data_IF_095054998476
#
_entry.id   IF_095054998476
#
_cell.length_a   1.000
_cell.length_b   1.000
_cell.length_c   1.000
_cell.angle_alpha   90.00
_cell.angle_beta   90.00
_cell.angle_gamma   90.00
#
_symmetry.space_group_name_H-M   'P 1'
#
loop_
_entity.id
_entity.type
_entity.pdbx_description
1 polymer ?
#
# COMPACT_ATOMS: atom_id res chain seq x y z
N UNK A 1 -0.67 -2.90 -2.07
CA UNK A 1 -0.77 -3.03 -0.23
C UNK A 1 0.18 -5.11 -0.77
N UNK A 2 0.63 -5.20 0.77
CA UNK A 2 0.61 -6.57 0.61
C UNK A 2 0.16 -7.36 2.01
N UNK A 3 0.63 -8.68 1.82
CA UNK A 3 0.54 -9.53 2.73
C UNK A 3 1.21 -8.86 4.45
N UNK A 4 2.35 -8.64 4.39
CA UNK A 4 3.36 -7.86 5.82
C UNK A 4 2.31 -6.82 6.04
N UNK A 5 1.98 -5.65 5.38
CA UNK A 5 1.27 -5.19 5.84
C UNK A 5 -0.31 -5.17 7.01
N UNK A 6 -0.48 -6.07 6.05
CA UNK A 6 -1.99 -6.98 7.15
C UNK A 6 -1.79 -7.80 8.23
N UNK A 7 -0.85 -8.54 8.07
CA UNK A 7 0.09 -8.76 9.12
C UNK A 7 0.21 -8.09 10.42
N UNK A 8 1.22 -6.85 10.19
CA UNK A 8 1.32 -5.76 10.84
C UNK A 8 -0.06 -5.19 11.78
N UNK A 9 -0.86 -4.48 10.71
CA UNK A 9 -2.48 -4.24 11.52
C UNK A 9 -3.17 -5.13 12.58
N UNK A 10 -3.09 -6.44 12.09
CA UNK A 10 -3.45 -7.66 12.90
C UNK A 10 -2.85 -8.49 13.78
N UNK A 11 -1.60 -7.98 13.88
CA UNK A 11 -0.93 -7.70 15.04
C UNK A 11 -0.84 -7.09 16.30
N UNK A 12 -1.28 -5.48 15.64
CA UNK A 12 -1.85 -4.39 16.37
C UNK A 12 -3.17 -4.80 17.20
N UNK A 13 -4.43 -5.04 15.91
CA UNK A 13 -5.44 -5.51 16.56
C UNK A 13 -5.20 -6.17 17.65
N UNK A 14 -4.41 -7.27 17.76
CA UNK A 14 -4.50 -8.28 18.99
C UNK A 14 -3.93 -7.94 20.41
N UNK A 15 -3.42 -6.92 20.00
CA UNK A 15 -3.00 -5.87 21.24
C UNK A 15 -4.31 -4.63 21.93
N UNK A 16 -4.69 -3.91 20.64
CA UNK A 16 -5.20 -2.83 21.10
C UNK A 16 -6.69 -2.65 19.80
N UNK A 17 -7.71 -3.79 20.60
CA UNK A 17 -8.72 -4.20 19.50
C UNK A 17 -9.70 -2.86 18.60
N UNK A 18 -9.71 -2.96 17.66
CA UNK A 18 -10.18 -2.06 17.34
C UNK A 18 -12.31 -1.99 17.05
N UNK A 19 -12.34 -2.81 18.45
CA UNK A 19 -14.21 -2.58 18.40
C UNK A 19 -14.17 -1.93 20.03
N UNK A 20 -15.19 -1.55 20.50
CA UNK A 20 -15.42 -1.14 22.04
C UNK A 20 -15.93 -1.52 22.82
N UNK A 21 -16.09 -3.33 22.76
CA UNK A 21 -16.51 -3.91 23.56
C UNK A 21 -15.68 -5.61 23.71
N UNK A 22 -14.71 -5.55 22.91
CA UNK A 22 -13.75 -6.43 22.41
C UNK A 22 -12.26 -6.26 23.72
N UNK A 23 -11.87 -6.86 24.94
CA UNK A 23 -11.17 -6.91 25.50
C UNK A 23 -9.91 -8.25 24.91
N UNK A 24 -8.55 -7.27 25.09
CA UNK A 24 -7.50 -8.59 24.97
C UNK A 24 -6.84 -8.54 25.95
N UNK A 25 -6.64 -9.72 25.95
CA UNK A 25 -5.41 -10.08 27.38
C UNK A 25 -3.65 -9.83 26.95
N UNK A 26 -3.71 -9.60 25.84
CA UNK A 26 -2.42 -8.91 25.81
C UNK A 26 -2.35 -7.65 25.96
N UNK A 27 -0.94 -7.84 26.52
CA UNK A 27 -0.58 -6.16 27.03
C UNK A 27 0.18 -5.56 25.91
N UNK A 28 -0.18 -4.01 25.20
CA UNK A 28 0.16 -3.28 25.04
C UNK A 28 1.97 -3.27 24.86
N UNK A 29 2.39 -2.85 26.09
CA UNK A 29 3.22 -2.69 26.40
C UNK A 29 4.75 -3.50 25.90
N UNK A 30 3.71 -4.86 25.99
CA UNK A 30 4.50 -6.22 25.20
C UNK A 30 5.02 -5.83 23.66
N UNK A 31 3.98 -5.38 22.79
CA UNK A 31 3.91 -5.35 21.28
C UNK A 31 5.31 -4.30 21.07
N UNK A 32 6.11 -5.15 20.94
CA UNK A 32 7.91 -4.25 20.49
C UNK A 32 8.01 -3.06 21.24
N UNK A 33 8.87 -2.31 20.49
CA UNK A 33 8.66 -0.91 20.96
C UNK A 33 7.45 0.18 21.02
N UNK A 34 6.25 0.01 20.88
CA UNK A 34 5.24 0.25 21.08
C UNK A 34 5.13 1.63 22.44
N UNK A 35 6.06 0.92 23.26
CA UNK A 35 5.77 1.15 24.84
C UNK A 35 6.88 3.21 24.20
N UNK A 36 7.51 3.05 23.44
CA UNK A 36 8.72 4.12 23.35
C UNK A 36 8.01 5.05 22.32
N UNK A 37 6.60 4.89 22.29
CA UNK A 37 5.84 6.26 21.33
C UNK A 37 4.56 6.49 21.64
N UNK A 38 4.37 5.90 23.30
CA UNK A 38 3.23 6.55 24.04
C UNK A 38 3.43 7.91 24.52
N UNK A 39 4.55 8.39 24.80
CA UNK A 39 4.47 9.49 24.76
C UNK A 39 5.35 10.32 23.87
N UNK A 40 5.35 11.97 24.08
CA UNK A 40 5.46 12.73 23.23
C UNK A 40 6.76 13.06 23.08
N UNK A 41 7.60 12.05 23.66
CA UNK A 41 8.93 12.20 23.26
C UNK A 41 9.40 13.27 24.30
N UNK A 42 9.14 14.18 24.92
CA UNK A 42 9.66 15.01 26.22
C UNK A 42 9.21 14.83 27.72
N UNK A 43 8.99 13.81 28.06
CA UNK A 43 8.73 13.38 29.20
C UNK A 43 8.17 11.33 29.04
N UNK A 44 8.99 10.96 29.99
CA UNK A 44 9.13 9.57 30.91
C UNK A 44 8.15 9.15 30.82
N UNK A 45 6.75 9.80 31.86
CA UNK A 45 6.00 9.41 32.97
C UNK A 45 4.29 8.99 31.95
N UNK A 46 4.03 8.93 30.58
CA UNK A 46 3.09 8.77 30.04
C UNK A 46 3.21 7.15 29.32
N UNK A 47 3.39 6.47 29.79
CA UNK A 47 3.05 5.16 28.98
C UNK A 47 2.07 5.29 28.77
N UNK A 48 1.48 4.24 27.87
CA UNK A 48 0.35 4.01 26.95
C UNK A 48 -0.90 3.76 28.04
N UNK A 49 -1.50 4.30 29.09
CA UNK A 49 -1.95 4.34 30.17
C UNK A 49 -3.28 4.65 29.26
N UNK A 50 -3.81 5.41 28.66
CA UNK A 50 -5.52 5.92 28.08
C UNK A 50 -5.36 5.53 26.46
N UNK A 51 -6.35 5.19 25.96
CA UNK A 51 -6.82 4.78 25.07
C UNK A 51 -6.06 5.73 23.77
N UNK A 52 -6.35 6.82 23.64
CA UNK A 52 -5.18 8.02 23.32
C UNK A 52 -3.97 8.03 22.92
N UNK A 53 -3.42 7.46 24.08
CA UNK A 53 -2.26 6.97 24.15
C UNK A 53 -1.47 5.59 23.46
N UNK A 54 -2.49 4.95 23.54
CA UNK A 54 -2.08 3.56 22.67
C UNK A 54 -2.57 3.95 21.08
N UNK A 55 -3.53 4.82 21.00
CA UNK A 55 -3.49 4.83 19.77
C UNK A 55 -2.13 5.81 18.85
N UNK A 56 -1.47 7.05 20.03
CA UNK A 56 -0.27 7.40 19.56
C UNK A 56 0.68 6.64 19.66
N UNK A 57 1.17 5.57 19.91
CA UNK A 57 2.05 4.72 20.21
C UNK A 57 2.04 3.49 18.96
N UNK A 58 0.84 3.32 18.79
CA UNK A 58 0.36 2.42 17.90
C UNK A 58 0.07 2.91 16.41
N UNK A 59 -0.03 4.44 16.14
CA UNK A 59 -0.01 4.94 14.66
C UNK A 59 1.68 4.99 14.27
N UNK A 60 2.29 5.26 15.55
CA UNK A 60 4.27 5.58 15.00
C UNK A 60 4.78 4.15 14.49
N UNK A 61 4.09 2.87 15.39
CA UNK A 61 4.61 1.89 15.53
C UNK A 61 3.99 1.49 14.23
N UNK A 62 2.72 1.74 13.56
CA UNK A 62 2.45 1.36 12.20
C UNK A 62 3.22 1.81 11.22
N UNK A 63 3.55 3.49 11.47
CA UNK A 63 4.44 3.74 10.53
C UNK A 63 5.99 3.43 10.60
N UNK A 64 6.70 2.99 11.59
CA UNK A 64 8.01 2.47 11.85
C UNK A 64 7.75 1.06 10.98
N UNK A 65 6.93 -0.44 11.50
CA UNK A 65 6.87 -1.87 10.70
C UNK A 65 6.32 -1.34 9.71
N UNK A 66 5.81 -0.54 9.12
CA UNK A 66 5.57 -1.03 7.65
C UNK A 66 6.04 0.05 6.65
N UNK A 67 6.24 1.63 6.97
CA UNK A 67 7.14 2.54 6.09
C UNK A 67 8.59 2.43 6.27
N UNK A 68 9.15 2.75 7.62
CA UNK A 68 10.65 2.64 8.17
C UNK A 68 11.90 1.65 8.01
N UNK A 69 11.12 0.59 8.57
CA UNK A 69 12.09 -0.99 8.52
C UNK A 69 11.81 -1.60 7.24
N UNK A 70 10.69 -0.92 6.16
CA UNK A 70 10.54 -2.03 4.63
C UNK A 70 11.12 -0.42 3.76
N UNK A 71 11.80 0.63 3.89
CA UNK A 71 11.12 1.66 3.44
C UNK A 71 12.59 1.55 2.00
N UNK A 72 13.75 0.62 2.24
CA UNK A 72 14.84 0.39 1.03
C UNK A 72 13.39 -0.63 0.14
N UNK A 73 13.19 -1.31 0.67
CA UNK A 73 12.55 -2.22 -0.21
C UNK A 73 11.18 -2.40 -0.91
N UNK A 74 10.05 -1.21 -0.62
CA UNK A 74 9.18 -0.70 -1.35
C UNK A 74 9.13 0.03 -2.19
N UNK A 75 8.31 -0.19 -3.05
CA UNK A 75 8.39 1.14 -3.97
C UNK A 75 7.25 2.39 -3.74
N UNK A 76 8.01 3.39 -4.55
CA UNK A 76 7.42 4.73 -4.09
C UNK A 76 5.77 4.74 -3.92
N UNK A 77 5.38 4.13 -4.71
CA UNK A 77 3.68 3.69 -4.67
C UNK A 77 3.32 2.78 -3.98
N UNK A 78 4.12 1.87 -3.21
CA UNK A 78 3.09 0.62 -2.44
C UNK A 78 3.49 2.22 -0.98
N UNK A 79 4.84 2.76 -0.74
CA UNK A 79 4.50 3.81 0.39
C UNK A 79 3.48 4.57 0.59
N UNK A 80 3.08 5.44 -0.54
CA UNK A 80 1.60 6.21 -0.73
C UNK A 80 0.60 5.29 -0.22
N UNK A 81 0.57 4.20 -0.33
CA UNK A 81 -0.77 3.21 -0.60
C UNK A 81 -0.83 3.02 0.96
N UNK A 82 0.40 2.39 1.88
CA UNK A 82 0.38 2.11 2.89
C UNK A 82 0.43 3.91 3.86
N UNK A 83 0.68 4.36 3.88
CA UNK A 83 0.39 6.01 3.90
C UNK A 83 -0.65 6.08 4.30
N UNK A 84 -1.71 5.76 3.37
CA UNK A 84 -2.79 6.16 3.09
C UNK A 84 -4.37 5.42 4.41
N UNK A 85 -3.45 3.81 4.47
CA UNK A 85 -4.26 2.75 4.78
C UNK A 85 -3.84 2.99 6.94
N UNK A 86 -2.67 3.57 7.03
CA UNK A 86 -2.29 3.96 8.23
C UNK A 86 -3.17 5.45 8.52
N UNK A 87 -3.28 6.34 8.14
CA UNK A 87 -4.07 7.50 8.11
C UNK A 87 -5.51 6.96 8.50
N UNK A 88 -6.30 6.55 7.44
CA UNK A 88 -7.28 5.81 7.90
C UNK A 88 -7.90 4.94 8.92
N UNK A 89 -6.67 4.59 9.02
CA UNK A 89 -6.92 3.66 10.75
C UNK A 89 -6.61 4.66 12.09
N UNK A 90 -5.73 5.92 11.70
CA UNK A 90 -5.33 6.50 13.05
C UNK A 90 -6.93 7.27 13.19
N UNK A 91 -7.43 7.34 11.91
CA UNK A 91 -8.94 8.48 12.05
C UNK A 91 -9.80 7.19 12.14
N UNK A 92 -10.24 6.59 12.13
CA UNK A 92 -10.79 5.23 12.64
C UNK A 92 -11.06 5.57 14.33
N UNK A 93 -9.68 5.05 14.72
CA UNK A 93 -9.08 4.85 15.61
C UNK A 93 -9.77 5.90 17.06
N UNK A 94 -9.25 6.91 15.76
CA UNK A 94 -9.36 8.09 17.33
C UNK A 94 -10.98 8.66 17.07
N UNK A 95 -11.93 8.36 16.22
CA UNK A 95 -13.34 8.52 16.12
C UNK A 95 -13.85 7.27 17.17
N UNK A 96 -13.52 5.89 16.97
CA UNK A 96 -14.16 5.27 17.67
C UNK A 96 -13.96 5.11 19.37
N UNK A 97 -12.60 5.81 19.88
CA UNK A 97 -12.38 6.11 21.10
C UNK A 97 -11.48 7.36 21.61
N UNK A 98 -12.46 8.02 21.28
CA UNK A 98 -12.46 9.63 21.65
C UNK A 98 -13.14 9.98 22.97
N UNK A 99 -12.16 10.63 23.66
CA UNK A 99 -13.19 11.17 24.87
C UNK A 99 -13.58 12.98 25.39
N UNK A 100 -13.49 13.24 26.31
CA UNK A 100 -14.32 14.60 26.29
C UNK A 100 -13.68 15.42 26.14
N UNK A 101 -12.16 15.41 25.78
CA UNK A 101 -11.10 16.46 25.64
C UNK A 101 -10.98 16.37 23.66
N UNK A 102 -10.58 14.98 23.12
CA UNK A 102 -10.10 14.77 21.94
C UNK A 102 -11.37 14.32 21.44
N UNK A 103 -12.06 14.93 20.13
CA UNK A 103 -13.48 14.75 19.66
C UNK A 103 -13.00 14.57 18.22
N UNK A 104 -12.11 14.67 17.59
CA UNK A 104 -11.81 14.36 16.08
C UNK A 104 -10.27 14.48 16.39
N UNK A 105 -10.04 13.68 14.85
CA UNK A 105 -8.48 13.79 14.55
C UNK A 105 -7.39 15.46 14.74
N UNK A 106 -8.00 16.35 14.24
CA UNK A 106 -7.83 17.62 14.47
C UNK A 106 -7.22 17.96 16.26
N UNK A 107 -7.93 17.55 16.77
CA UNK A 107 -8.08 17.55 18.33
C UNK A 107 -6.62 16.66 18.73
N UNK A 108 -6.88 15.36 18.42
CA UNK A 108 -5.94 14.78 18.69
C UNK A 108 -4.41 15.22 17.84
N UNK A 109 -4.74 15.84 17.11
CA UNK A 109 -3.70 16.23 15.62
C UNK A 109 -2.71 17.04 16.95
N UNK A 110 -3.07 18.32 17.72
CA UNK A 110 -2.53 19.15 18.26
C UNK A 110 -1.91 18.54 19.69
N UNK A 111 -2.72 17.60 20.29
CA UNK A 111 -2.36 17.26 21.62
C UNK A 111 -1.04 16.06 21.26
N UNK A 112 -1.14 15.68 20.42
CA UNK A 112 -0.15 14.12 20.70
C UNK A 112 0.80 13.80 19.05
N UNK A 113 0.43 15.06 17.63
CA UNK A 113 1.52 15.12 16.73
C UNK A 113 2.24 16.17 16.86
N UNK A 114 1.63 17.83 16.75
CA UNK A 114 2.47 18.67 16.70
C UNK A 114 3.58 18.81 17.12
N UNK A 115 3.60 18.61 18.66
CA UNK A 115 4.97 18.65 18.89
C UNK A 115 5.66 17.59 19.51
N UNK A 116 4.95 16.60 19.03
CA UNK A 116 6.01 14.88 19.42
C UNK A 116 7.20 14.93 18.69
N UNK A 117 8.13 14.71 18.84
CA UNK A 117 9.50 14.62 18.08
C UNK A 117 9.37 12.49 17.47
N UNK A 118 8.67 12.29 18.05
CA UNK A 118 8.98 10.43 17.21
C UNK A 118 7.98 10.98 15.76
N UNK A 119 7.14 12.30 15.62
CA UNK A 119 6.88 11.99 14.15
C UNK A 119 7.86 12.77 13.33
N UNK A 120 8.65 13.85 13.79
CA UNK A 120 9.30 14.44 13.50
C UNK A 120 10.50 14.03 12.80
N UNK A 121 11.52 12.87 13.63
CA UNK A 121 12.37 11.99 12.90
C UNK A 121 11.80 10.58 12.41
N UNK A 122 12.35 10.09 11.38
CA UNK A 122 12.63 8.90 10.65
C UNK A 122 13.83 8.20 11.54
N UNK A 123 14.11 6.98 12.46
CA UNK A 123 14.59 6.00 13.03
C UNK A 123 15.00 4.79 12.56
N UNK A 124 15.79 4.36 11.50
CA UNK A 124 15.54 2.75 10.89
C UNK A 124 17.40 1.88 11.32
N UNK A 125 17.70 1.80 12.59
CA UNK A 125 18.75 0.95 13.48
C UNK A 125 19.25 1.70 13.58
N UNK A 126 18.57 2.90 14.55
CA UNK A 126 19.27 4.17 15.61
C UNK A 126 19.83 5.56 14.42
N UNK A 127 19.95 4.67 12.95
CA UNK A 127 20.31 5.96 11.95
C UNK A 127 19.59 6.70 11.55
N UNK A 128 19.28 7.95 11.08
CA UNK A 128 18.38 8.85 10.72
C UNK A 128 18.30 8.76 9.40
N UNK A 129 16.69 8.40 9.17
CA UNK A 129 16.08 7.69 7.52
C UNK A 129 15.05 8.57 6.81
N UNK A 130 14.95 10.21 7.49
CA UNK A 130 14.61 11.18 7.07
C UNK A 130 14.46 11.63 5.62
N UNK A 131 16.07 11.34 4.94
CA UNK A 131 16.75 12.10 3.91
C UNK A 131 15.97 10.83 2.86
N UNK A 132 15.99 9.44 3.19
CA UNK A 132 15.32 8.44 2.33
C UNK A 132 13.90 8.35 2.16
N UNK A 133 13.30 8.64 3.39
CA UNK A 133 11.38 9.22 3.48
C UNK A 133 11.23 10.45 2.66
N UNK A 134 12.12 10.99 2.48
CA UNK A 134 11.78 12.60 1.48
C UNK A 134 12.04 12.04 0.19
N UNK A 135 13.23 11.40 -0.28
CA UNK A 135 13.25 10.72 -1.56
C UNK A 135 12.11 9.77 -2.13
N UNK A 136 11.91 9.20 -1.24
CA UNK A 136 10.81 8.11 -1.65
C UNK A 136 9.15 8.30 -1.75
N UNK A 137 8.86 9.27 -0.71
CA UNK A 137 7.20 9.83 -0.48
C UNK A 137 7.45 11.05 -0.68
N UNK A 138 8.25 12.15 -0.76
CA UNK A 138 8.24 13.56 -0.87
C UNK A 138 8.02 14.40 0.83
N UNK A 139 8.05 13.58 1.91
CA UNK A 139 7.58 14.41 2.93
C UNK A 139 9.02 14.24 4.04
N UNK A 140 9.58 15.12 4.95
CA UNK A 140 10.81 15.09 5.57
C UNK A 140 10.34 14.45 6.30
N UNK A 141 8.86 14.13 7.01
CA UNK A 141 8.84 13.14 8.09
C UNK A 141 7.39 12.60 8.52
N UNK A 142 7.06 12.14 9.38
CA UNK A 142 5.67 11.69 9.48
C UNK A 142 4.90 12.83 9.94
N UNK A 143 4.96 13.64 10.29
CA UNK A 143 4.39 14.53 10.86
C UNK A 143 3.84 15.30 9.68
N UNK A 144 4.48 15.63 8.88
CA UNK A 144 4.53 16.47 7.56
C UNK A 144 3.54 15.55 6.39
N UNK A 145 3.35 14.26 6.65
CA UNK A 145 3.19 13.59 5.85
C UNK A 145 1.42 13.45 6.84
N UNK A 146 1.45 13.72 7.78
CA UNK A 146 -0.42 13.99 8.28
C UNK A 146 -0.46 15.24 8.27
N UNK A 147 -0.02 16.49 7.82
CA UNK A 147 -0.22 17.69 7.96
C UNK A 147 -0.40 17.66 6.17
N UNK A 148 0.06 16.99 5.60
CA UNK A 148 -0.40 17.41 3.72
C UNK A 148 -1.34 16.45 3.29
N UNK A 149 -1.66 15.60 3.56
CA UNK A 149 -2.75 14.67 3.56
C UNK A 149 -3.78 15.13 4.74
N UNK A 150 -4.16 16.38 5.02
CA UNK A 150 -5.15 16.54 5.68
C UNK A 150 -6.86 16.06 4.88
N UNK A 151 -6.35 16.08 3.63
CA UNK A 151 -7.62 15.42 2.52
C UNK A 151 -8.09 14.44 3.29
N UNK A 152 -7.12 13.01 3.63
CA UNK A 152 -7.81 12.26 3.88
C UNK A 152 -8.16 11.93 5.80
N UNK A 153 -7.65 12.98 6.37
CA UNK A 153 -8.34 13.63 7.52
C UNK A 153 -9.73 13.95 7.82
N UNK A 154 -9.70 14.98 6.70
CA UNK A 154 -11.15 15.61 6.24
C UNK A 154 -12.51 15.01 5.52
N UNK A 155 -12.15 13.96 5.82
CA UNK A 155 -13.05 12.31 5.00
C UNK A 155 -14.16 12.61 5.95
N UNK A 156 -15.24 12.76 5.31
CA UNK A 156 -16.81 12.51 6.54
C UNK A 156 -16.64 11.48 7.34
N UNK A 157 -16.57 11.31 8.72
CA UNK A 157 -16.39 10.55 9.58
C UNK A 157 -17.43 9.59 9.49
N UNK A 158 -18.37 9.88 8.51
CA UNK A 158 -19.72 8.61 8.51
C UNK A 158 -18.94 7.41 7.12
N UNK A 159 -17.93 8.07 6.24
CA UNK A 159 -17.51 7.06 5.43
C UNK A 159 -16.45 6.30 6.13
N UNK A 160 -15.32 6.76 6.66
CA UNK A 160 -13.91 6.28 7.55
C UNK A 160 -14.02 5.17 7.98
N UNK A 161 -15.17 5.02 8.95
CA UNK A 161 -15.61 3.68 9.51
C UNK A 161 -15.51 2.27 8.41
N UNK A 162 -16.53 2.49 7.11
CA UNK A 162 -16.57 1.90 5.96
C UNK A 162 -15.44 1.92 4.93
N UNK A 163 -14.55 2.61 4.83
CA UNK A 163 -13.78 2.53 4.43
C UNK A 163 -12.46 1.42 4.98
N UNK A 164 -12.49 1.78 6.64
CA UNK A 164 -11.88 0.62 7.21
C UNK A 164 -12.45 -0.41 7.53
N UNK A 165 -13.22 -0.63 7.58
CA UNK A 165 -13.81 -1.88 7.25
C UNK A 165 -14.05 -2.55 6.32
N UNK A 166 -13.92 -1.91 4.88
CA UNK A 166 -13.27 -2.93 3.61
C UNK A 166 -11.73 -2.82 3.39
N UNK A 167 -11.15 -1.86 4.20
CA UNK A 167 -10.26 -2.31 4.14
C UNK A 167 -9.22 -3.21 5.13
N UNK A 168 -10.03 -3.49 6.23
CA UNK A 168 -10.20 -4.79 7.40
C UNK A 168 -10.14 -5.98 6.62
N UNK A 169 -11.70 -5.60 6.15
CA UNK A 169 -11.89 -6.87 4.88
C UNK A 169 -10.89 -7.62 3.93
N UNK A 170 -10.54 -6.80 3.25
CA UNK A 170 -9.14 -6.78 2.56
C UNK A 170 -7.96 -7.58 2.97
N UNK A 171 -7.59 -6.94 4.10
CA UNK A 171 -6.66 -7.54 5.05
C UNK A 171 -6.79 -9.10 5.49
N UNK A 172 -8.15 -9.29 5.52
CA UNK A 172 -8.46 -10.98 6.38
C UNK A 172 -8.50 -11.57 4.79
N UNK A 173 -8.44 -11.17 3.76
CA UNK A 173 -8.14 -12.26 3.03
C UNK A 173 -7.03 -12.20 2.28
N UNK A 174 -5.94 -11.21 2.64
CA UNK A 174 -4.53 -12.00 2.78
C UNK A 174 -4.13 -12.83 4.14
N UNK A 175 -4.42 -12.72 5.18
CA UNK A 175 -3.97 -13.11 6.50
C UNK A 175 -4.32 -14.42 6.51
N UNK A 176 -5.85 -14.59 5.77
CA UNK A 176 -6.40 -16.13 5.76
C UNK A 176 -5.86 -17.22 4.75
N UNK A 177 -5.06 -16.62 3.66
CA UNK A 177 -4.02 -17.43 2.96
C UNK A 177 -2.99 -18.16 3.68
N UNK A 178 -3.16 -19.06 4.20
CA UNK A 178 -2.57 -20.34 4.82
C UNK A 178 -1.60 -21.18 3.31
N UNK A 179 -0.34 -21.08 3.06
CA UNK A 179 0.34 -21.79 1.93
C UNK A 179 0.32 -23.09 2.43
N UNK A 180 0.18 -23.39 3.55
CA UNK A 180 0.20 -24.94 3.93
C UNK A 180 -1.23 -25.71 4.18
N UNK A 181 -2.28 -24.62 3.39
CA UNK A 181 -3.21 -25.58 3.68
C UNK A 181 -4.35 -25.05 2.41
N UNK A 182 -3.59 -25.20 1.26
CA UNK A 182 -4.17 -24.73 0.06
C UNK A 182 -5.77 -25.38 -0.31
N UNK A 183 -6.31 -26.10 0.20
CA UNK A 183 -7.78 -26.21 0.44
C UNK A 183 -8.90 -25.26 1.78
N UNK A 184 -8.13 -24.51 1.97
CA UNK A 184 -8.92 -23.22 2.67
C UNK A 184 -9.54 -22.07 1.79
N UNK A 185 -10.82 -22.59 2.23
CA UNK A 185 -12.11 -21.78 1.45
C UNK A 185 -12.38 -20.45 1.99
N UNK A 186 -11.96 -20.24 3.75
CA UNK A 186 -12.00 -18.83 4.26
C UNK A 186 -11.95 -17.74 3.74
N UNK A 187 -10.56 -17.91 2.34
CA UNK A 187 -10.23 -16.52 1.91
C UNK A 187 -11.43 -15.85 1.14
N UNK A 188 -12.47 -16.83 0.34
CA UNK A 188 -13.43 -16.98 -0.39
C UNK A 188 -14.55 -16.25 0.12
N UNK A 189 -14.88 -16.46 1.28
CA UNK A 189 -15.88 -15.87 2.36
C UNK A 189 -15.48 -14.55 2.11
N UNK A 190 -14.04 -14.35 2.57
CA UNK A 190 -13.66 -12.22 3.16
C UNK A 190 -13.86 -12.03 1.86
N UNK A 191 -13.66 -12.44 0.91
CA UNK A 191 -13.29 -11.96 -0.40
C UNK A 191 -14.78 -11.73 -1.24
N UNK A 192 -15.79 -12.35 -0.87
CA UNK A 192 -17.19 -12.34 -0.71
C UNK A 192 -17.82 -10.79 0.38
N UNK A 193 -17.49 -10.80 1.21
CA UNK A 193 -17.61 -9.64 2.12
C UNK A 193 -16.63 -8.61 1.92
N UNK A 194 -16.01 -8.96 1.38
CA UNK A 194 -15.52 -7.29 0.59
C UNK A 194 -15.74 -7.09 -0.69
N UNK A 195 -15.99 -7.38 -1.29
CA UNK A 195 -16.93 -7.26 -2.31
C UNK A 195 -18.38 -6.44 -1.86
N UNK A 196 -19.21 -6.98 -1.23
CA UNK A 196 -20.21 -6.48 -0.57
C UNK A 196 -19.80 -5.14 0.11
N UNK A 197 -18.52 -4.95 0.85
CA UNK A 197 -18.39 -3.56 1.51
C UNK A 197 -17.86 -2.52 0.25
N UNK A 198 -17.43 -3.18 -0.34
CA UNK A 198 -16.77 -2.28 -1.50
C UNK A 198 -17.75 -1.43 -2.32
N UNK A 199 -18.96 -2.37 -2.94
CA UNK A 199 -20.24 -1.98 -3.67
C UNK A 199 -20.96 -0.84 -2.74
N UNK A 200 -21.17 -1.18 -1.61
CA UNK A 200 -21.62 0.19 -0.86
C UNK A 200 -20.94 1.11 -1.10
N UNK A 201 -19.43 1.13 -0.90
CA UNK A 201 -18.95 2.25 -1.05
C UNK A 201 -19.22 3.29 -2.17
N UNK A 202 -19.09 2.06 -3.47
CA UNK A 202 -19.21 2.71 -4.69
C UNK A 202 -20.56 3.32 -5.45
N UNK A 203 -21.52 2.82 -4.45
CA UNK A 203 -22.78 3.18 -4.50
C UNK A 203 -23.47 5.08 -4.38
N UNK A 204 -22.10 4.87 -2.95
CA UNK A 204 -22.95 6.24 -2.31
C UNK A 204 -22.66 7.64 -3.72
N UNK A 205 -23.56 8.10 -3.94
CA UNK A 205 -23.33 9.18 -4.80
C UNK A 205 -22.70 10.68 -4.89
N UNK A 206 -21.66 10.49 -2.85
CA UNK A 206 -20.93 11.21 -2.46
C UNK A 206 -19.75 11.58 -2.93
N UNK A 207 -19.28 10.73 -4.30
CA UNK A 207 -17.67 10.15 -4.54
C UNK A 207 -17.09 11.81 -5.75
N UNK A 208 -17.96 12.70 -5.47
CA UNK A 208 -17.26 14.37 -5.82
C UNK A 208 -16.46 14.71 -4.97
N UNK A 209 -15.58 14.06 -3.58
CA UNK A 209 -14.55 14.24 -3.40
C UNK A 209 -13.16 13.40 -3.83
N UNK A 210 -11.89 14.22 -4.30
CA UNK A 210 -10.92 13.44 -4.80
C UNK A 210 -10.14 12.45 -3.96
N UNK A 211 -10.30 12.46 -2.72
CA UNK A 211 -9.63 11.68 -1.74
C UNK A 211 -10.62 10.38 -1.35
N UNK A 212 -12.11 10.41 -1.33
CA UNK A 212 -12.86 9.43 -1.23
C UNK A 212 -12.74 8.30 -2.51
N UNK A 213 -12.48 9.27 -3.63
CA UNK A 213 -12.13 8.50 -4.89
C UNK A 213 -10.64 7.59 -5.14
N UNK A 214 -9.93 8.37 -4.14
CA UNK A 214 -8.52 8.19 -4.25
C UNK A 214 -8.21 6.42 -2.94
N UNK A 215 -8.81 6.70 -2.56
CA UNK A 215 -9.39 5.39 -1.56
C UNK A 215 -10.03 4.61 -1.96
N UNK A 216 -11.03 4.73 -2.73
CA UNK A 216 -11.91 3.69 -3.09
C UNK A 216 -10.84 2.92 -4.79
N UNK A 217 -10.38 3.86 -5.51
CA UNK A 217 -9.00 3.28 -6.24
C UNK A 217 -7.88 2.64 -5.57
N UNK A 218 -7.56 3.02 -4.44
CA UNK A 218 -6.77 2.31 -3.97
C UNK A 218 -7.17 0.90 -3.30
N UNK A 219 -8.14 0.20 -2.79
CA UNK A 219 -8.93 -0.54 -2.57
C UNK A 219 -9.28 -1.64 -3.69
N UNK A 220 -9.94 -0.81 -4.60
CA UNK A 220 -9.86 -1.56 -6.31
C UNK A 220 -8.38 -2.29 -6.65
N UNK A 221 -7.61 -1.78 -6.78
CA UNK A 221 -6.10 -2.27 -6.93
C UNK A 221 -5.79 -3.08 -6.44
N UNK A 222 -5.53 -2.75 -4.64
CA UNK A 222 -5.04 -3.82 -3.84
C UNK A 222 -6.40 -5.18 -4.15
N UNK A 223 -7.12 -5.02 -4.10
CA UNK A 223 -8.09 -6.28 -4.58
C UNK A 223 -7.47 -6.73 -5.57
N UNK A 224 -7.03 -6.47 -6.94
CA UNK A 224 -6.87 -6.81 -7.81
C UNK A 224 -4.97 -7.59 -7.89
N UNK A 225 -4.17 -6.63 -6.74
CA UNK A 225 -3.12 -7.09 -6.41
C UNK A 225 -3.21 -8.54 -5.88
N UNK A 226 -4.30 -8.47 -4.97
CA UNK A 226 -4.93 -9.77 -3.85
C UNK A 226 -4.86 -10.96 -4.71
N UNK A 227 -5.59 -10.69 -6.11
CA UNK A 227 -5.84 -11.88 -6.84
C UNK A 227 -4.24 -12.41 -7.71
N UNK A 228 -3.51 -11.79 -7.99
CA UNK A 228 -2.73 -11.68 -8.50
C UNK A 228 -1.33 -12.40 -7.39
N UNK A 229 -1.48 -12.09 -5.74
CA UNK A 229 -1.03 -12.84 -4.90
C UNK A 229 -1.38 -14.02 -4.73
N UNK A 230 -2.72 -14.31 -4.89
CA UNK A 230 -3.04 -15.69 -4.60
C UNK A 230 -2.71 -16.72 -6.07
N UNK A 231 -2.75 -16.27 -6.85
CA UNK A 231 -2.50 -16.89 -7.92
C UNK A 231 -1.08 -17.49 -7.58
N UNK A 232 0.02 -16.24 -7.27
CA UNK A 232 1.78 -16.37 -7.35
C UNK A 232 2.07 -17.85 -6.16
N UNK A 233 1.14 -17.78 -5.08
CA UNK A 233 1.25 -18.81 -4.02
C UNK A 233 0.63 -20.68 -4.11
N UNK A 234 0.34 -20.35 -5.63
CA UNK A 234 -0.24 -22.05 -5.65
C UNK A 234 -1.55 -22.01 -5.44
N UNK A 235 -2.37 -21.21 -4.90
CA UNK A 235 -3.80 -21.75 -4.20
C UNK A 235 -4.96 -21.32 -5.51
N UNK A 236 -5.74 -21.76 -5.76
CA UNK A 236 -6.77 -22.34 -6.48
C UNK A 236 -7.68 -21.08 -6.24
N UNK A 237 -7.48 -19.50 -6.79
CA UNK A 237 -8.07 -18.68 -5.92
C UNK A 237 -9.83 -18.57 -7.27
N UNK A 238 -10.03 -19.75 -8.20
CA UNK A 238 -10.63 -19.53 -9.07
C UNK A 238 -12.16 -19.12 -7.92
N UNK A 239 -13.08 -17.88 -8.91
CA UNK A 239 -14.80 -17.46 -8.23
C UNK A 239 -14.43 -16.61 -7.52
N UNK A 240 -13.67 -15.62 -7.59
CA UNK A 240 -13.66 -14.24 -6.56
C UNK A 240 -14.58 -13.40 -7.46
N UNK A 241 -15.99 -13.16 -6.57
CA UNK A 241 -16.65 -11.95 -7.48
C UNK A 241 -15.97 -10.64 -8.14
N UNK A 242 -15.95 -10.11 -9.01
CA UNK A 242 -15.66 -9.23 -9.57
C UNK A 242 -15.46 -7.85 -8.81
N UNK A 243 -15.04 -6.97 -8.87
CA UNK A 243 -15.91 -5.72 -8.55
C UNK A 243 -16.41 -4.62 -9.58
N UNK A 244 -17.79 -3.74 -9.39
CA UNK A 244 -18.11 -2.95 -10.56
C UNK A 244 -17.12 -1.98 -10.66
N UNK A 245 -17.16 -1.56 -11.78
CA UNK A 245 -16.32 -0.13 -11.92
C UNK A 245 -16.57 0.99 -11.14
N UNK A 246 -15.68 1.84 -10.93
CA UNK A 246 -15.87 3.03 -9.97
C UNK A 246 -16.63 3.91 -10.97
N UNK A 247 -17.93 4.35 -10.32
CA UNK A 247 -18.77 4.98 -10.75
C UNK A 247 -18.30 6.55 -10.97
N UNK A 248 -18.31 7.18 -12.15
CA UNK A 248 -18.44 8.20 -12.62
C UNK A 248 -19.36 8.77 -11.95
N UNK A 249 -19.07 10.22 -12.08
CA UNK A 249 -20.34 11.28 -12.13
C UNK A 249 -21.02 11.27 -13.11
N UNK A 250 -21.88 11.40 -13.55
CA UNK A 250 -22.62 11.99 -15.21
C UNK A 250 -22.67 13.45 -15.00
N UNK A 251 -21.74 14.36 -15.17
CA UNK A 251 -22.14 15.39 -14.71
C UNK A 251 -22.75 15.96 -16.13
N UNK A 252 -24.22 15.87 -16.46
CA UNK A 252 -24.66 16.44 -17.32
C UNK A 252 -24.76 18.03 -17.41
N UNK A 253 -23.98 18.52 -18.25
CA UNK A 253 -23.66 19.96 -19.17
C UNK A 253 -22.72 21.02 -17.57
N UNK A 254 -21.53 20.83 -18.41
CA UNK A 254 -20.99 21.91 -19.10
C UNK A 254 -19.50 21.37 -19.94
N UNK A 255 -19.68 21.27 -20.91
CA UNK A 255 -18.02 20.68 -21.82
C UNK A 255 -17.93 22.10 -22.32
N UNK A 256 -16.97 22.93 -21.79
CA UNK A 256 -15.79 23.50 -22.93
C UNK A 256 -14.44 23.96 -22.00
N UNK A 257 -13.71 23.32 -22.45
CA UNK A 257 -11.74 23.85 -21.66
C UNK A 257 -11.16 23.48 -21.29
N UNK A 258 -10.66 22.71 -20.69
CA UNK A 258 -8.85 22.47 -20.02
C UNK A 258 -8.50 21.31 -20.63
N UNK A 259 -8.19 21.16 -22.48
CA UNK A 259 -7.04 21.31 -22.31
C UNK A 259 -5.93 20.15 -21.95
N UNK A 260 -5.47 19.01 -22.45
CA UNK A 260 -4.44 18.05 -22.94
C UNK A 260 -3.24 18.00 -22.08
N UNK A 261 -3.25 17.51 -21.35
CA UNK A 261 -2.17 16.75 -20.84
C UNK A 261 -3.06 14.78 -20.83
N UNK A 262 -1.84 14.20 -21.74
CA UNK A 262 -2.22 12.87 -22.43
C UNK A 262 -1.96 12.45 -20.58
N UNK A 263 -3.68 11.34 -20.91
CA UNK A 263 -3.82 9.76 -20.08
C UNK A 263 -4.66 9.28 -21.71
N UNK A 264 -3.57 8.75 -22.27
CA UNK A 264 -3.86 7.44 -22.76
C UNK A 264 -3.40 6.34 -21.65
N UNK A 265 -4.66 5.35 -21.72
CA UNK A 265 -4.93 4.25 -21.28
C UNK A 265 -6.27 3.52 -21.32
N UNK A 266 -6.23 2.81 -22.16
CA UNK A 266 -7.14 1.63 -22.45
C UNK A 266 -8.35 1.50 -22.73
N UNK A 267 -8.77 1.27 -23.76
CA UNK A 267 -9.92 0.65 -24.68
C UNK A 267 -9.30 -0.47 -25.31
N UNK A 268 -8.45 -1.28 -24.64
CA UNK A 268 -7.88 -2.61 -25.99
C UNK A 268 -9.85 -3.50 -25.94
N UNK A 269 -10.52 -2.87 -27.40
CA UNK A 269 -11.17 -3.48 -27.97
C UNK A 269 -9.83 -4.69 -28.77
N UNK A 270 -10.79 -6.34 -28.41
CA UNK A 270 -10.43 -7.32 -29.54
C UNK A 270 -10.88 -6.71 -31.03
N UNK A 271 -9.62 -6.38 -32.03
CA UNK A 271 -9.90 -5.99 -33.24
C UNK A 271 -8.76 -7.09 -33.95
N UNK A 272 -9.44 -8.02 -34.61
CA UNK A 272 -8.72 -9.07 -35.44
C UNK A 272 -7.56 -8.75 -36.01
N UNK A 273 -6.19 -9.20 -35.94
CA UNK A 273 -5.01 -9.07 -37.06
C UNK A 273 -5.50 -9.11 -38.00
N UNK A 274 -5.16 -8.53 -39.07
CA UNK A 274 -4.33 -8.74 -40.53
C UNK A 274 -3.01 -9.25 -40.38
N UNK A 275 -2.49 -10.29 -40.28
CA UNK A 275 -1.54 -10.91 -40.14
C UNK A 275 -1.02 -10.79 -41.85
N UNK A 276 -0.35 -9.77 -42.80
CA UNK A 276 -0.30 -9.80 -43.70
C UNK A 276 1.05 -8.84 -44.18
N UNK A 277 2.24 -8.02 -42.94
CA UNK A 277 3.04 -7.12 -43.07
C UNK A 277 4.13 -7.77 -42.62
N UNK A 278 4.73 -9.07 -42.03
CA UNK A 278 5.91 -9.25 -41.28
C UNK A 278 7.21 -9.93 -42.34
N UNK A 279 6.44 -10.07 -43.39
CA UNK A 279 7.21 -11.05 -44.55
C UNK A 279 8.03 -10.35 -44.96
N UNK A 280 8.41 -8.73 -45.10
CA UNK A 280 8.97 -8.34 -46.11
C UNK A 280 10.07 -7.29 -45.58
N UNK A 281 10.52 -7.53 -43.85
CA UNK A 281 11.49 -7.17 -43.10
C UNK A 281 12.66 -7.93 -43.09
N UNK A 282 12.23 -9.50 -42.98
CA UNK A 282 13.46 -10.24 -42.33
C UNK A 282 14.34 -10.27 -43.43
N UNK A 283 14.31 -10.43 -44.88
CA UNK A 283 15.07 -10.76 -45.64
C UNK A 283 16.27 -9.08 -45.86
N UNK A 284 15.89 -7.88 -45.36
CA UNK A 284 17.00 -7.29 -45.94
C UNK A 284 17.64 -7.20 -44.17
N UNK A 285 17.62 -7.34 -43.29
CA UNK A 285 18.64 -7.26 -42.02
C UNK A 285 19.17 -8.48 -42.40
N UNK A 286 19.28 -9.41 -42.72
CA UNK A 286 20.32 -10.94 -42.55
C UNK A 286 21.34 -10.43 -43.90
N UNK A 287 20.58 -9.87 -44.91
CA UNK A 287 21.76 -9.69 -46.10
C UNK A 287 23.02 -8.46 -45.94
N UNK A 288 22.83 -7.91 -44.56
CA UNK A 288 24.15 -6.87 -43.87
C UNK A 288 24.64 -7.23 -43.34
N UNK A 289 24.22 -7.79 -42.56
CA UNK A 289 24.90 -8.66 -41.15
C UNK A 289 26.08 -9.96 -41.61
N UNK A 290 25.05 -10.83 -43.10
CA UNK A 290 26.42 -11.69 -43.63
C UNK A 290 27.53 -10.90 -44.11
N UNK A 291 27.24 -10.02 -44.66
CA UNK A 291 28.48 -8.83 -45.34
C UNK A 291 29.86 -8.66 -44.68
N UNK A 292 29.40 -8.28 -43.40
CA UNK A 292 30.01 -7.50 -42.27
C UNK A 292 30.76 -8.92 -41.67
N UNK A 293 30.67 -10.16 -41.31
CA UNK A 293 30.76 -11.16 -40.68
C UNK A 293 31.70 -12.03 -41.34
N UNK A 294 31.74 -12.07 -42.62
CA UNK A 294 33.11 -12.50 -43.19
C UNK A 294 34.54 -11.96 -43.69
N UNK A 295 34.73 -10.54 -42.83
CA UNK A 295 35.77 -10.22 -43.12
C UNK A 295 36.43 -9.75 -41.56
N UNK A 296 35.68 -10.09 -40.72
CA UNK A 296 36.72 -9.71 -39.25
C UNK A 296 37.21 -11.05 -38.81
N UNK A 297 37.22 -12.09 -39.88
CA UNK A 297 38.60 -13.20 -39.22
C UNK A 297 39.32 -14.06 -40.31
N UNK A 298 40.31 -12.90 -40.30
CA UNK A 298 41.46 -12.82 -41.29
C UNK A 298 42.58 -12.63 -40.21
N UNK A 299 43.22 -13.95 -40.01
CA UNK A 299 44.27 -14.40 -39.07
C UNK A 299 44.84 -13.57 -37.75
N UNK A 300 44.82 -14.69 -36.65
CA UNK A 300 45.98 -14.60 -35.87
C UNK A 300 46.05 -15.83 -35.36
N UNK A 301 47.58 -16.57 -35.96
CA UNK A 301 48.02 -17.50 -35.76
C UNK A 301 48.36 -18.01 -34.79
N UNK A 302 48.47 -19.15 -34.44
CA UNK A 302 48.91 -20.21 -32.91
C UNK A 302 50.20 -19.82 -33.37
N UNK A 303 50.55 -19.29 -31.80
CA UNK A 303 51.74 -18.85 -31.29
C UNK A 303 52.19 -19.95 -29.63
N UNK A 304 52.93 -20.89 -30.05
CA UNK A 304 53.55 -21.43 -28.81
C UNK A 304 52.55 -22.60 -27.87
N UNK A 305 52.95 -23.52 -28.74
CA UNK A 305 52.69 -25.30 -27.69
C UNK A 305 53.90 -25.56 -28.05
N UNK A 306 54.64 -25.67 -27.13
CA UNK A 306 55.98 -26.37 -27.08
C UNK A 306 56.67 -25.93 -25.44
N UNK A 307 56.02 -26.75 -24.60
CA UNK A 307 57.41 -27.53 -23.59
C UNK A 307 56.41 -28.72 -22.79
N UNK A 308 56.79 -29.68 -23.14
CA UNK A 308 57.73 -30.81 -22.73
C UNK A 308 56.98 -31.55 -21.60
N UNK A 309 56.65 -32.64 -21.34
CA UNK A 309 56.25 -33.38 -20.76
C UNK A 309 57.23 -34.88 -21.31
N UNK A 310 58.44 -35.29 -20.32
CA UNK A 310 58.28 -36.43 -20.48
C UNK A 310 59.64 -36.33 -19.07
N UNK A 311 59.36 -37.57 -18.05
CA UNK A 311 60.15 -38.55 -17.16
C UNK A 311 61.28 -38.22 -16.81
#
# INVERSE_FOLDING_TARGET
MDHILCLRFDKLRNYFPDELNKSTKNDIHSLGNIKNYCSNGESEETGCKTDLDKINGGCLWLFEQNIVNRINDLSNEQLKVFIIYIIIWLNYMVNLKKDGEIKNLNDFYTKYIETNTHYTNCKKNNNDCNHTLKEKTGYNNFKEIIDKRKDFVNINFEYIPKFYDAFKSLCNMYTEIDANSPNCTKYLIDAKNFVEKYEKLNDDSISGDSSYRQILSTLSTDYDNFKNYCISNGVNCKGFPPLSSIKKKQNSELSEKISDVTSSSSSIKNKLIPVLSIIVAIPILLGIFYKYSLFGFRKRSQKHLREKLKK
#
